data_IF_141814104629
#
_entry.id   IF_141814104629
#
_cell.length_a   1.000
_cell.length_b   1.000
_cell.length_c   1.000
_cell.angle_alpha   90.00
_cell.angle_beta   90.00
_cell.angle_gamma   90.00
#
_symmetry.space_group_name_H-M   'P 1'
#
loop_
_entity.id
_entity.type
_entity.pdbx_description
1 polymer ?
#
# COMPACT_ATOMS: atom_id res chain seq x y z
N UNK A 1 7.45 12.04 2.66
CA UNK A 1 8.55 11.62 2.40
C UNK A 1 8.86 9.90 2.38
N UNK A 2 9.38 9.50 1.48
CA UNK A 2 9.43 8.01 1.05
C UNK A 2 11.25 7.82 1.58
N UNK A 3 11.12 7.19 2.73
CA UNK A 3 12.60 6.21 3.39
C UNK A 3 12.85 5.00 3.29
N UNK A 4 14.03 5.01 2.86
CA UNK A 4 14.40 4.12 1.78
C UNK A 4 15.14 3.23 3.42
N UNK A 5 14.57 2.01 3.59
CA UNK A 5 15.00 0.73 4.61
C UNK A 5 16.16 0.05 4.17
N UNK A 6 16.26 -0.04 3.41
CA UNK A 6 17.55 -0.86 2.54
C UNK A 6 17.60 -1.06 1.40
N UNK A 7 18.92 -1.01 0.59
CA UNK A 7 18.70 -1.24 -0.77
C UNK A 7 20.65 -2.02 -0.81
N UNK A 8 20.43 -3.32 -1.33
CA UNK A 8 21.89 -4.37 -1.99
C UNK A 8 21.82 -4.25 -2.92
N UNK A 9 23.10 -3.93 -3.38
CA UNK A 9 23.36 -4.80 -5.24
C UNK A 9 24.69 -5.69 -4.53
N UNK A 10 24.69 -6.93 -5.28
CA UNK A 10 26.04 -7.90 -5.39
C UNK A 10 25.67 -8.67 -6.76
N UNK A 11 26.99 -8.83 -7.17
CA UNK A 11 27.05 -10.05 -8.08
C UNK A 11 27.10 -11.27 -7.65
N UNK A 12 25.90 -12.06 -8.14
CA UNK A 12 25.78 -13.69 -7.30
C UNK A 12 25.76 -14.36 -8.74
N UNK A 13 25.94 -15.98 -8.74
CA UNK A 13 25.72 -16.85 -9.54
C UNK A 13 24.70 -17.51 -9.61
N UNK A 14 24.18 -18.57 -10.39
CA UNK A 14 22.67 -18.58 -10.67
C UNK A 14 22.31 -19.50 -8.83
N UNK A 15 22.98 -20.30 -8.69
CA UNK A 15 23.00 -20.75 -7.66
C UNK A 15 22.60 -20.07 -6.16
N UNK A 16 23.93 -19.30 -6.01
CA UNK A 16 23.32 -18.31 -4.79
C UNK A 16 21.87 -17.43 -5.20
N UNK A 17 21.79 -17.22 -6.19
CA UNK A 17 20.62 -16.37 -6.68
C UNK A 17 19.07 -16.81 -6.60
N UNK A 18 19.03 -17.98 -6.78
CA UNK A 18 18.05 -19.02 -6.49
C UNK A 18 18.65 -19.56 -4.68
N UNK A 19 19.43 -19.84 -4.12
CA UNK A 19 19.35 -20.21 -3.00
C UNK A 19 18.55 -18.52 -2.11
N UNK A 20 18.67 -17.67 -2.57
CA UNK A 20 18.23 -16.39 -1.30
C UNK A 20 16.68 -16.34 -2.29
N UNK A 21 16.49 -16.56 -3.48
CA UNK A 21 15.32 -16.38 -3.29
C UNK A 21 14.18 -17.70 -2.80
N UNK A 22 14.80 -18.42 -2.55
CA UNK A 22 14.35 -19.66 -1.83
C UNK A 22 14.26 -19.19 -0.47
N UNK A 23 15.00 -18.50 0.54
CA UNK A 23 15.01 -17.99 1.76
C UNK A 23 14.13 -16.68 1.34
N UNK A 24 13.50 -15.65 0.51
CA UNK A 24 13.04 -14.83 0.79
C UNK A 24 11.20 -15.92 0.62
N UNK A 25 11.49 -16.56 -0.30
CA UNK A 25 10.13 -17.39 -0.11
C UNK A 25 9.48 -18.23 1.12
N UNK A 26 10.76 -19.03 2.34
CA UNK A 26 10.54 -19.18 3.45
C UNK A 26 10.10 -18.25 4.41
N UNK A 27 10.69 -16.80 4.41
CA UNK A 27 10.71 -15.64 4.98
C UNK A 27 9.02 -15.24 4.81
N UNK A 28 8.70 -15.12 3.44
CA UNK A 28 7.03 -14.79 2.81
C UNK A 28 5.99 -16.14 4.00
N UNK A 29 6.60 -17.21 3.91
CA UNK A 29 5.41 -18.23 4.28
C UNK A 29 5.69 -18.24 5.61
N UNK A 30 6.94 -18.14 6.50
CA UNK A 30 6.87 -17.94 8.01
C UNK A 30 6.17 -16.67 8.52
N UNK A 31 6.17 -15.58 7.94
CA UNK A 31 5.19 -14.33 8.41
C UNK A 31 6.11 -13.92 9.50
N UNK A 32 7.05 -13.89 9.33
CA UNK A 32 8.25 -13.37 10.55
C UNK A 32 9.20 -12.10 10.08
N UNK A 33 9.23 -11.65 8.91
CA UNK A 33 9.84 -10.93 8.41
C UNK A 33 11.06 -11.09 7.17
N UNK A 34 11.49 -10.02 6.54
CA UNK A 34 13.05 -10.92 5.66
C UNK A 34 13.79 -10.63 6.43
N UNK A 35 14.75 -12.16 6.92
CA UNK A 35 16.04 -12.07 7.07
C UNK A 35 16.85 -12.29 6.23
N UNK A 36 16.52 -12.74 4.97
CA UNK A 36 17.64 -13.00 4.24
C UNK A 36 18.15 -11.85 3.33
N UNK A 37 17.34 -10.37 3.36
CA UNK A 37 17.81 -9.45 2.71
C UNK A 37 19.08 -8.93 3.40
N UNK A 38 19.12 -8.50 4.73
CA UNK A 38 19.89 -7.72 5.18
C UNK A 38 20.91 -8.58 6.28
N UNK A 39 20.98 -9.67 6.48
CA UNK A 39 21.37 -10.52 6.85
C UNK A 39 21.33 -10.23 8.79
N UNK A 40 20.16 -9.30 8.92
CA UNK A 40 19.49 -9.30 10.15
C UNK A 40 17.90 -9.31 10.40
N UNK A 41 16.79 -9.45 11.01
CA UNK A 41 15.71 -9.65 10.84
C UNK A 41 14.85 -8.13 10.99
N UNK A 42 14.50 -7.76 9.77
CA UNK A 42 14.04 -6.41 9.20
C UNK A 42 12.42 -6.98 9.81
N UNK A 43 11.96 -6.51 10.81
CA UNK A 43 10.42 -6.72 10.98
C UNK A 43 9.68 -5.73 10.30
N UNK A 44 9.31 -5.95 8.94
CA UNK A 44 8.85 -5.00 8.07
C UNK A 44 7.21 -5.55 8.21
N UNK A 45 6.93 -6.68 8.89
CA UNK A 45 5.45 -7.27 8.81
C UNK A 45 5.17 -7.79 7.54
N UNK A 46 4.37 -9.32 7.42
CA UNK A 46 4.59 -9.71 6.23
C UNK A 46 3.16 -9.86 6.15
N UNK A 47 2.59 -9.54 4.94
CA UNK A 47 0.99 -9.06 4.79
C UNK A 47 0.56 -10.51 4.28
N UNK A 48 -0.36 -11.06 4.83
CA UNK A 48 -1.52 -12.41 4.08
C UNK A 48 -1.90 -11.73 2.64
N UNK A 49 -1.66 -10.48 1.89
CA UNK A 49 -2.08 -10.30 0.89
C UNK A 49 -0.95 -9.52 0.29
N UNK A 50 -0.36 -9.84 -1.18
CA UNK A 50 0.42 -9.11 -2.06
C UNK A 50 0.28 -9.21 -3.01
N UNK A 51 0.75 -7.63 -3.91
CA UNK A 51 0.97 -7.59 -5.23
C UNK A 51 2.12 -7.74 -5.75
N UNK A 52 2.05 -8.43 -6.68
CA UNK A 52 3.55 -9.13 -7.07
C UNK A 52 3.70 -8.39 -8.76
N UNK A 53 4.51 -7.84 -8.77
CA UNK A 53 4.85 -7.50 -10.09
C UNK A 53 5.79 -8.02 -11.05
N UNK A 54 5.55 -8.88 -11.70
CA UNK A 54 7.25 -9.04 -12.52
C UNK A 54 7.37 -8.31 -14.03
N UNK A 55 8.48 -7.63 -14.18
CA UNK A 55 8.76 -7.45 -15.52
C UNK A 55 10.18 -7.84 -16.32
N UNK A 56 10.04 -8.18 -17.10
CA UNK A 56 11.43 -9.17 -17.82
C UNK A 56 11.58 -8.22 -19.52
N UNK A 57 12.90 -7.84 -19.45
CA UNK A 57 13.01 -6.61 -20.35
C UNK A 57 14.24 -7.14 -20.86
N UNK A 58 14.48 -7.03 -22.39
CA UNK A 58 15.84 -7.27 -22.79
C UNK A 58 16.21 -5.38 -23.52
N UNK A 59 17.60 -5.58 -23.53
CA UNK A 59 18.54 -4.33 -24.33
C UNK A 59 19.03 -5.00 -25.29
N UNK A 60 18.35 -4.19 -26.48
CA UNK A 60 18.75 -5.55 -27.89
C UNK A 60 20.06 -4.62 -28.02
N UNK A 61 20.97 -3.68 -27.49
CA UNK A 61 21.80 -3.27 -27.89
C UNK A 61 23.22 -3.74 -27.20
N UNK A 62 22.81 -3.99 -25.91
CA UNK A 62 23.65 -4.60 -24.38
C UNK A 62 23.53 -6.28 -24.14
N UNK A 63 22.75 -6.90 -25.26
CA UNK A 63 22.77 -8.26 -24.82
C UNK A 63 22.22 -8.77 -23.57
N UNK A 64 21.80 -7.72 -23.00
CA UNK A 64 21.25 -7.77 -21.22
C UNK A 64 19.95 -8.12 -21.25
N UNK A 65 19.27 -9.42 -20.32
CA UNK A 65 17.73 -9.81 -20.43
C UNK A 65 18.36 -8.84 -18.36
N UNK A 66 16.85 -8.27 -18.11
CA UNK A 66 16.39 -7.37 -16.66
C UNK A 66 15.32 -8.12 -16.16
N UNK A 67 15.54 -8.92 -15.50
CA UNK A 67 14.03 -9.20 -14.71
C UNK A 67 14.21 -8.40 -13.09
N UNK A 68 13.01 -7.81 -13.18
CA UNK A 68 12.45 -6.65 -12.59
C UNK A 68 11.48 -7.33 -11.03
N UNK A 69 11.45 -7.66 -10.24
CA UNK A 69 10.43 -8.56 -9.02
C UNK A 69 9.96 -7.17 -8.03
N UNK A 70 9.02 -6.77 -8.49
CA UNK A 70 9.07 -5.80 -6.98
C UNK A 70 7.27 -6.42 -6.74
N UNK A 71 7.24 -6.23 -5.26
CA UNK A 71 6.29 -6.69 -4.19
C UNK A 71 5.91 -5.88 -3.44
N UNK A 72 4.63 -5.55 -3.38
CA UNK A 72 4.12 -3.96 -2.63
C UNK A 72 2.93 -4.76 -1.73
N UNK A 73 2.86 -4.12 -0.16
CA UNK A 73 2.36 -4.53 0.59
C UNK A 73 1.35 -3.40 1.52
N UNK A 74 0.10 -3.30 2.08
CA UNK A 74 -0.37 -2.36 3.00
C UNK A 74 -0.12 -3.30 4.15
N UNK A 75 -0.34 -1.97 5.40
CA UNK A 75 -0.02 -2.54 6.89
C UNK A 75 -0.81 -3.53 7.59
N UNK A 76 -1.96 -4.20 6.67
CA UNK A 76 -3.21 -4.72 7.46
C UNK A 76 -3.25 -6.49 6.65
N UNK A 77 -2.77 -7.10 7.88
CA UNK A 77 -3.35 -8.04 8.76
C UNK A 77 -2.48 -8.41 9.69
N UNK A 78 -2.09 -7.90 11.13
CA UNK A 78 -1.37 -8.71 12.00
C UNK A 78 -2.40 -9.21 13.00
N UNK A 79 -2.16 -10.65 11.99
CA UNK A 79 -2.51 -12.24 12.94
C UNK A 79 -2.89 -11.44 14.65
N UNK A 80 -4.23 -11.47 14.73
CA UNK A 80 -4.26 -11.41 15.82
C UNK A 80 -3.77 -12.91 17.02
N UNK A 81 -2.67 -12.42 17.52
CA UNK A 81 -2.59 -13.44 18.52
C UNK A 81 -3.53 -14.27 19.13
N UNK A 82 -3.53 -15.65 18.38
CA UNK A 82 -4.58 -16.20 19.16
C UNK A 82 -3.52 -17.05 20.18
N UNK A 83 -3.54 -16.18 21.65
CA UNK A 83 -2.95 -16.59 22.59
C UNK A 83 -3.68 -17.83 22.91
N UNK A 84 -3.32 -19.41 23.05
CA UNK A 84 -3.78 -20.38 23.26
C UNK A 84 -4.27 -20.17 24.64
N UNK A 85 -5.37 -20.66 24.73
CA UNK A 85 -6.11 -21.05 26.02
C UNK A 85 -5.48 -21.12 27.06
N UNK A 86 -6.04 -21.01 28.60
CA UNK A 86 -6.08 -21.50 29.25
C UNK A 86 -7.41 -21.04 30.07
N UNK A 87 -8.40 -21.60 30.01
CA UNK A 87 -9.77 -21.86 30.74
C UNK A 87 -9.26 -21.43 32.66
N UNK A 88 -9.58 -20.47 32.90
CA UNK A 88 -10.65 -20.12 34.43
C UNK A 88 -11.59 -19.77 34.71
N UNK A 89 -12.26 -20.54 35.25
CA UNK A 89 -13.88 -20.28 35.81
C UNK A 89 -14.03 -19.72 37.10
N UNK A 90 -15.24 -18.65 36.57
CA UNK A 90 -15.01 -18.07 37.95
C UNK A 90 -16.44 -17.00 37.86
N UNK A 91 -17.86 -17.58 38.75
CA UNK A 91 -18.78 -17.35 38.81
C UNK A 91 -19.22 -16.22 39.94
N UNK A 92 -20.26 -15.41 39.40
CA UNK A 92 -21.12 -15.15 40.31
C UNK A 92 -21.73 -13.90 39.95
N UNK A 93 -22.87 -13.57 39.63
CA UNK A 93 -24.56 -13.72 40.09
C UNK A 93 -25.04 -12.48 40.14
N UNK A 94 -26.43 -11.75 39.76
CA UNK A 94 -27.34 -10.82 40.46
C UNK A 94 -28.08 -10.21 39.44
N UNK A 95 -29.47 -10.62 39.55
CA UNK A 95 -30.31 -9.64 39.01
C UNK A 95 -31.17 -8.91 39.82
N UNK A 96 -31.65 -7.42 39.29
CA UNK A 96 -32.84 -6.88 39.72
C UNK A 96 -33.05 -6.21 38.42
N UNK A 97 -34.78 -6.03 38.42
CA UNK A 97 -34.94 -5.67 37.76
C UNK A 97 -35.66 -3.36 37.15
N UNK A 98 -36.64 -3.41 36.62
CA UNK A 98 -36.13 -2.22 36.34
C UNK A 98 -37.18 -0.98 36.93
N UNK A 99 -36.90 0.66 36.27
CA UNK A 99 -37.98 1.78 36.28
C UNK A 99 -37.02 2.89 37.35
N UNK A 100 -37.28 4.13 36.99
CA UNK A 100 -36.68 5.60 38.07
C UNK A 100 -36.35 6.48 37.01
N UNK A 101 -36.98 7.31 36.04
CA UNK A 101 -36.46 8.34 35.21
C UNK A 101 -35.66 9.67 36.38
N UNK A 102 -35.23 10.46 35.09
CA UNK A 102 -34.63 12.35 35.41
C UNK A 102 -33.12 12.70 35.22
N UNK A 103 -32.73 12.32 34.71
CA UNK A 103 -31.48 13.92 33.88
C UNK A 103 -31.07 14.97 35.09
N UNK A 104 -29.75 15.07 34.90
CA UNK A 104 -29.26 16.18 34.12
C UNK A 104 -27.69 16.22 33.92
N UNK A 105 -27.17 16.90 32.70
CA UNK A 105 -26.43 17.04 31.96
C UNK A 105 -24.38 16.83 32.26
N UNK A 106 -23.87 17.29 31.29
CA UNK A 106 -22.60 17.47 31.82
C UNK A 106 -21.63 16.32 31.02
N UNK A 107 -21.65 16.28 30.00
CA UNK A 107 -20.41 15.08 29.15
C UNK A 107 -20.05 16.31 27.89
N UNK A 108 -19.01 16.93 27.66
CA UNK A 108 -17.83 16.93 26.69
C UNK A 108 -17.10 18.10 26.51
N UNK A 109 -15.57 17.80 26.99
CA UNK A 109 -14.54 18.70 26.59
C UNK A 109 -13.66 18.02 26.20
N UNK A 110 -12.94 18.42 25.10
CA UNK A 110 -12.41 17.41 24.31
C UNK A 110 -11.03 17.48 23.92
N UNK A 111 -10.61 16.31 23.27
CA UNK A 111 -9.07 16.62 22.46
C UNK A 111 -9.34 15.85 21.44
N UNK A 112 -9.64 15.50 20.02
CA UNK A 112 -9.59 14.97 19.02
C UNK A 112 -8.54 15.63 18.40
N UNK A 113 -7.28 15.37 18.19
CA UNK A 113 -6.77 15.49 17.22
C UNK A 113 -7.01 15.08 15.56
N UNK A 114 -6.87 16.48 14.89
CA UNK A 114 -8.11 15.61 13.70
C UNK A 114 -7.71 14.97 12.53
N UNK A 115 -7.86 14.00 12.61
CA UNK A 115 -8.07 12.94 11.67
C UNK A 115 -9.12 13.48 9.87
N UNK A 116 -8.16 13.72 9.03
CA UNK A 116 -9.20 14.62 8.00
C UNK A 116 -10.50 13.46 7.71
N UNK A 117 -11.66 13.99 7.48
CA UNK A 117 -13.09 13.37 7.18
C UNK A 117 -12.39 13.08 5.98
N UNK A 118 -13.31 11.97 5.33
CA UNK A 118 -13.13 11.16 4.41
C UNK A 118 -14.78 12.34 3.82
N UNK A 119 -13.97 12.85 2.39
CA UNK A 119 -14.74 13.85 1.95
C UNK A 119 -15.21 12.81 0.90
N UNK A 120 -16.75 13.50 0.16
CA UNK A 120 -17.62 12.49 -0.49
C UNK A 120 -16.74 12.01 -1.65
N UNK A 121 -17.37 10.82 -1.54
CA UNK A 121 -16.65 9.62 -2.61
C UNK A 121 -17.17 10.09 -4.17
N UNK A 122 -15.74 10.08 -5.12
CA UNK A 122 -15.10 10.84 -6.02
C UNK A 122 -16.42 9.98 -6.89
N UNK A 123 -16.83 10.64 -7.69
CA UNK A 123 -17.60 9.97 -9.54
C UNK A 123 -16.67 9.54 -10.49
N UNK A 124 -15.36 9.55 -10.01
CA UNK A 124 -14.52 9.86 -11.33
C UNK A 124 -13.62 8.61 -11.14
N UNK A 125 -13.04 7.77 -11.83
CA UNK A 125 -12.23 6.72 -12.01
C UNK A 125 -10.84 6.93 -12.98
N UNK A 126 -9.81 6.59 -12.63
CA UNK A 126 -8.52 6.46 -12.93
C UNK A 126 -8.58 5.69 -13.78
N UNK A 127 -8.08 5.50 -14.96
CA UNK A 127 -7.74 4.86 -16.24
C UNK A 127 -6.80 5.12 -16.73
N UNK A 128 -5.77 4.08 -16.55
CA UNK A 128 -4.47 3.52 -16.82
C UNK A 128 -4.39 3.02 -18.52
N UNK A 129 -3.62 3.79 -19.62
CA UNK A 129 -3.93 2.68 -20.76
C UNK A 129 -2.45 3.33 -21.82
N UNK A 130 -2.16 2.83 -23.23
CA UNK A 130 -1.05 2.25 -23.40
C UNK A 130 -1.83 3.54 -25.05
N UNK A 131 -1.04 4.53 -25.42
CA UNK A 131 -1.74 4.81 -26.41
C UNK A 131 -1.43 4.36 -28.34
N UNK A 132 -1.17 5.48 -28.86
CA UNK A 132 -1.21 4.97 -29.92
C UNK A 132 0.18 4.92 -30.58
N UNK A 133 0.79 5.89 -29.71
CA UNK A 133 2.51 5.76 -29.72
C UNK A 133 3.28 4.84 -28.76
N UNK A 134 3.05 3.59 -28.60
CA UNK A 134 2.97 3.12 -27.38
C UNK A 134 3.61 3.19 -26.20
N UNK A 135 2.99 5.02 -25.72
CA UNK A 135 3.54 5.58 -24.49
C UNK A 135 2.34 4.76 -23.44
N UNK A 136 3.03 4.76 -21.84
CA UNK A 136 1.68 4.77 -20.90
C UNK A 136 1.37 5.92 -20.73
N UNK A 137 -0.48 6.14 -20.14
CA UNK A 137 -0.75 7.27 -20.13
C UNK A 137 -1.72 7.25 -18.65
N UNK A 138 -2.53 8.03 -18.47
CA UNK A 138 -3.53 7.78 -17.08
C UNK A 138 -4.38 9.02 -17.38
N UNK A 139 -5.33 8.86 -17.04
CA UNK A 139 -6.34 9.88 -17.26
C UNK A 139 -7.92 9.53 -16.10
N UNK A 140 -8.35 11.08 -15.95
CA UNK A 140 -9.08 10.58 -14.89
C UNK A 140 -10.88 10.85 -15.47
N UNK A 141 -11.96 9.79 -15.39
CA UNK A 141 -12.73 9.67 -16.26
C UNK A 141 -13.96 10.48 -14.99
N UNK A 142 -14.48 11.22 -15.42
CA UNK A 142 -15.92 10.95 -14.59
C UNK A 142 -17.21 9.90 -15.04
N UNK A 143 -18.13 9.60 -14.56
CA UNK A 143 -19.15 9.38 -14.50
C UNK A 143 -20.08 9.56 -15.71
N UNK A 144 -19.89 11.08 -16.13
CA UNK A 144 -20.70 11.06 -17.23
C UNK A 144 -19.66 11.26 -18.21
N UNK A 145 -18.77 10.48 -18.79
CA UNK A 145 -17.74 10.05 -19.90
C UNK A 145 -16.89 10.90 -20.29
N UNK A 146 -17.31 12.12 -19.56
CA UNK A 146 -15.67 13.69 -19.17
C UNK A 146 -14.66 13.16 -18.75
N UNK A 147 -13.68 13.43 -19.13
CA UNK A 147 -12.09 13.73 -19.17
C UNK A 147 -11.42 14.77 -18.11
N UNK A 148 -11.13 14.66 -17.03
CA UNK A 148 -11.77 15.93 -15.94
C UNK A 148 -10.05 16.26 -15.69
N UNK A 149 -8.61 15.08 -15.81
CA UNK A 149 -7.67 15.19 -15.59
C UNK A 149 -7.25 14.03 -16.78
N UNK A 150 -5.58 14.66 -17.32
CA UNK A 150 -4.83 13.21 -18.10
C UNK A 150 -3.30 13.61 -17.49
N UNK A 151 -2.58 12.69 -17.56
CA UNK A 151 -1.20 12.76 -17.74
C UNK A 151 -0.58 14.33 -17.90
N UNK A 152 -0.61 14.78 -19.22
CA UNK A 152 -0.28 15.49 -19.48
C UNK A 152 1.05 15.53 -20.39
N UNK A 153 1.83 14.37 -20.14
CA UNK A 153 2.86 13.86 -20.43
C UNK A 153 2.56 11.91 -20.92
N UNK A 154 3.54 11.05 -21.68
CA UNK A 154 3.68 9.76 -22.09
C UNK A 154 4.70 9.23 -21.53
N UNK A 155 4.48 8.35 -20.79
CA UNK A 155 5.81 7.60 -20.04
C UNK A 155 5.71 6.65 -20.93
N UNK A 156 7.25 5.96 -20.76
CA UNK A 156 8.09 4.91 -21.50
C UNK A 156 7.50 3.86 -20.74
N UNK A 157 7.39 3.75 -19.25
CA UNK A 157 6.79 2.23 -18.72
C UNK A 157 5.57 2.80 -17.87
N UNK A 158 4.99 1.61 -17.44
CA UNK A 158 3.74 1.48 -16.61
C UNK A 158 3.56 1.90 -15.77
N UNK A 159 4.94 1.61 -14.52
CA UNK A 159 5.41 2.21 -13.18
C UNK A 159 5.34 3.39 -13.09
N UNK A 160 6.13 4.26 -13.94
CA UNK A 160 6.47 5.30 -14.39
C UNK A 160 4.63 6.58 -14.49
N UNK A 161 3.96 5.60 -15.03
CA UNK A 161 2.68 6.56 -15.08
C UNK A 161 1.93 5.97 -13.85
N UNK A 162 1.57 4.68 -13.27
CA UNK A 162 1.49 4.33 -11.94
C UNK A 162 2.01 5.40 -10.81
N UNK A 163 3.24 5.58 -11.09
CA UNK A 163 4.15 7.02 -10.30
C UNK A 163 3.17 7.71 -10.23
N UNK A 164 3.19 8.21 -11.41
CA UNK A 164 2.75 9.88 -11.21
C UNK A 164 1.14 9.92 -11.05
N UNK A 165 0.72 8.95 -11.08
CA UNK A 165 -0.95 9.02 -11.17
C UNK A 165 -0.98 8.93 -9.41
N UNK A 166 -0.12 8.18 -8.46
CA UNK A 166 -0.20 8.06 -7.25
C UNK A 166 0.59 9.31 -6.51
N UNK A 167 1.42 10.17 -7.38
CA UNK A 167 1.50 11.64 -6.80
C UNK A 167 0.66 12.34 -6.89
N UNK A 168 0.00 12.94 -8.16
CA UNK A 168 -1.12 13.71 -8.22
C UNK A 168 -2.19 13.20 -7.20
N UNK A 169 -2.87 11.98 -7.09
CA UNK A 169 -3.75 11.37 -5.83
C UNK A 169 -3.31 12.04 -4.54
N UNK A 170 -1.87 11.82 -4.32
CA UNK A 170 -1.39 12.38 -2.54
C UNK A 170 -0.79 14.29 -3.03
N UNK A 171 -0.69 14.38 -3.72
CA UNK A 171 -0.88 16.17 -3.66
C UNK A 171 -1.78 16.94 -4.36
N UNK A 172 -2.44 16.20 -5.30
CA UNK A 172 -3.82 17.46 -5.81
C UNK A 172 -5.04 17.69 -4.37
N UNK A 173 -5.40 16.94 -3.22
CA UNK A 173 -6.24 17.58 -2.72
C UNK A 173 -6.05 18.97 -1.74
N UNK A 174 -4.66 19.02 -1.97
CA UNK A 174 -3.79 20.34 -1.07
C UNK A 174 -3.34 20.92 -1.91
N UNK A 175 -3.26 21.13 -2.94
CA UNK A 175 -2.78 21.75 -3.86
C UNK A 175 -2.98 23.44 -4.15
N UNK A 176 -2.74 24.13 -4.20
CA UNK A 176 -2.73 25.83 -4.36
C UNK A 176 -3.42 25.95 -5.86
N UNK A 177 -4.07 26.62 -5.89
CA UNK A 177 -4.82 26.90 -7.37
C UNK A 177 -4.10 28.32 -7.77
N UNK A 178 -3.30 28.75 -8.68
CA UNK A 178 -2.27 30.27 -9.21
C UNK A 178 -3.21 30.13 -10.58
N UNK A 179 -3.40 31.76 -10.92
CA UNK A 179 -4.11 32.34 -11.91
C UNK A 179 -2.83 33.23 -12.42
N UNK A 180 -2.80 33.26 -13.48
CA UNK A 180 -1.85 34.11 -14.69
C UNK A 180 -3.40 34.74 -15.25
N UNK A 181 -2.79 35.95 -15.28
CA UNK A 181 -3.53 37.25 -15.98
C UNK A 181 -3.33 37.55 -16.79
#
# INVERSE_FOLDING_TARGET
MEERLFKQTDERDAAETAALLRSLADDLESGTGFDALAGETLDVGVPTGMTVDVELDRDTDAEQLELEVELVWGPDDERPVTAGRTDESGESTGTNDPDGTVTTDSTTNPTGRAAAEPGPASQATFELFRDKADEWRWRLRHRNGNIVADSGEGYARRKDAVNGLESVQRNAPGADVEIEE
#
